data_IF_030959068091
#
_entry.id   IF_030959068091
#
_cell.length_a   1.000
_cell.length_b   1.000
_cell.length_c   1.000
_cell.angle_alpha   90.00
_cell.angle_beta   90.00
_cell.angle_gamma   90.00
#
_symmetry.space_group_name_H-M   'P 1'
#
loop_
_entity.id
_entity.type
_entity.pdbx_description
1 polymer ?
#
# COMPACT_ATOMS: atom_id res chain seq x y z
N UNK A 1 13.10 -3.51 1.16
CA UNK A 1 13.64 -4.88 1.51
C UNK A 1 14.17 -5.00 0.54
N UNK A 2 13.89 -4.98 -1.33
CA UNK A 2 14.39 -5.11 -2.12
C UNK A 2 15.97 -4.59 -2.36
N UNK A 3 15.62 -3.17 -2.20
CA UNK A 3 17.23 -2.51 -1.99
C UNK A 3 18.25 -3.26 -1.00
N UNK A 4 17.87 -3.75 0.42
CA UNK A 4 18.51 -3.95 1.14
C UNK A 4 19.31 -5.02 1.01
N UNK A 5 18.81 -6.05 0.50
CA UNK A 5 19.19 -7.13 -0.55
C UNK A 5 20.01 -7.33 -1.62
N UNK A 6 20.13 -5.86 -2.55
CA UNK A 6 20.47 -6.10 -3.80
C UNK A 6 21.88 -5.30 -2.75
N UNK A 7 21.80 -4.24 -2.39
CA UNK A 7 23.25 -3.72 -1.82
C UNK A 7 23.79 -4.45 -1.19
N UNK A 8 23.76 -5.62 -0.55
CA UNK A 8 24.03 -6.80 0.20
C UNK A 8 24.29 -7.82 -0.83
N UNK A 9 24.64 -7.62 -2.01
CA UNK A 9 25.20 -8.39 -3.34
C UNK A 9 24.25 -9.51 -3.52
N UNK A 10 22.66 -9.71 -3.39
CA UNK A 10 21.64 -10.35 -3.72
C UNK A 10 21.13 -9.82 -5.14
N UNK A 11 21.12 -10.69 -5.90
CA UNK A 11 20.51 -10.92 -7.15
C UNK A 11 18.82 -10.90 -7.24
N UNK A 12 18.75 -9.36 -7.45
CA UNK A 12 17.01 -9.65 -6.94
C UNK A 12 16.29 -8.83 -8.16
N UNK A 13 14.77 -9.39 -8.16
CA UNK A 13 13.70 -9.43 -9.15
C UNK A 13 12.41 -8.79 -8.54
N UNK A 14 12.23 -8.01 -8.77
CA UNK A 14 10.87 -8.07 -7.96
C UNK A 14 9.85 -7.68 -9.41
N UNK A 15 8.91 -8.79 -8.86
CA UNK A 15 7.93 -9.24 -9.65
C UNK A 15 6.51 -8.35 -9.10
N UNK A 16 5.32 -7.76 -9.78
CA UNK A 16 4.63 -7.06 -9.61
C UNK A 16 3.59 -6.94 -10.30
N UNK A 17 1.89 -7.18 -9.98
CA UNK A 17 0.98 -7.73 -11.14
C UNK A 17 0.45 -6.41 -11.60
N UNK A 18 0.93 -5.34 -11.24
CA UNK A 18 0.26 -4.20 -11.94
C UNK A 18 1.27 -3.36 -13.03
N UNK A 19 0.61 -2.53 -13.79
CA UNK A 19 1.71 -1.89 -14.96
C UNK A 19 2.52 -1.22 -14.28
N UNK A 20 3.10 -0.90 -13.07
CA UNK A 20 3.83 0.12 -12.42
C UNK A 20 3.87 -0.38 -10.87
N UNK A 21 5.51 -0.67 -10.35
CA UNK A 21 5.12 -0.35 -9.28
C UNK A 21 4.71 1.13 -8.49
N UNK A 22 5.12 0.82 -6.94
CA UNK A 22 4.53 1.86 -6.10
C UNK A 22 2.95 2.38 -6.77
N UNK A 23 2.14 1.71 -6.96
CA UNK A 23 1.04 1.99 -8.19
C UNK A 23 0.00 3.29 -7.78
N UNK A 24 0.31 3.54 -6.62
CA UNK A 24 -0.82 3.85 -5.63
C UNK A 24 -0.12 5.92 -6.01
N UNK A 25 1.11 6.18 -6.15
CA UNK A 25 1.53 7.34 -6.46
C UNK A 25 1.38 7.85 -7.88
N UNK A 26 1.94 9.15 -8.37
CA UNK A 26 1.78 9.75 -9.25
C UNK A 26 2.48 8.69 -10.36
N UNK A 27 2.30 9.04 -11.78
CA UNK A 27 3.04 7.92 -12.53
C UNK A 27 4.88 8.56 -12.89
N UNK A 28 4.67 9.54 -12.80
CA UNK A 28 6.03 10.03 -12.59
C UNK A 28 6.99 9.85 -12.00
N UNK A 29 6.42 9.19 -10.35
CA UNK A 29 6.97 9.13 -9.29
C UNK A 29 7.55 7.55 -9.26
N UNK A 30 6.26 6.88 -9.70
CA UNK A 30 6.78 5.55 -9.88
C UNK A 30 7.73 5.44 -10.97
N UNK A 31 7.40 6.15 -11.99
CA UNK A 31 8.65 5.88 -13.22
C UNK A 31 10.14 6.18 -12.59
N UNK A 32 9.99 7.10 -11.74
CA UNK A 32 12.01 7.74 -11.55
C UNK A 32 11.85 6.79 -10.13
N UNK A 33 11.30 5.68 -9.30
CA UNK A 33 11.55 5.12 -8.46
C UNK A 33 12.03 3.65 -8.85
N UNK A 34 11.35 3.22 -9.98
CA UNK A 34 11.53 1.80 -11.30
C UNK A 34 13.40 2.61 -11.41
N UNK A 35 13.72 3.27 -12.55
CA UNK A 35 14.83 4.00 -12.78
C UNK A 35 16.03 3.95 -11.65
N UNK A 36 15.32 4.81 -10.83
CA UNK A 36 16.66 4.35 -9.48
C UNK A 36 16.91 3.15 -8.98
N UNK A 37 16.00 2.07 -8.90
CA UNK A 37 15.87 0.75 -8.70
C UNK A 37 16.75 -0.38 -9.88
N UNK A 38 16.30 0.43 -10.86
CA UNK A 38 17.19 -0.23 -12.03
C UNK A 38 18.45 -0.33 -12.12
N UNK A 39 18.78 0.71 -11.75
CA UNK A 39 20.34 2.10 -11.72
C UNK A 39 21.19 0.89 -10.88
N UNK A 40 20.36 0.73 -9.39
CA UNK A 40 21.17 -0.45 -8.03
C UNK A 40 21.50 -1.71 -8.90
N UNK A 41 21.04 -2.13 -9.66
CA UNK A 41 20.92 -3.63 -10.38
C UNK A 41 19.78 -4.15 -9.79
N UNK A 42 18.57 -4.02 -9.28
CA UNK A 42 17.30 -4.83 -9.66
C UNK A 42 16.53 -4.71 -11.09
N UNK A 43 16.29 -5.98 -10.87
CA UNK A 43 15.31 -6.44 -12.29
C UNK A 43 13.68 -6.11 -11.92
N UNK A 44 13.17 -5.37 -12.30
CA UNK A 44 11.79 -4.82 -12.19
C UNK A 44 11.38 -5.29 -13.15
N UNK A 45 10.39 -6.13 -13.30
CA UNK A 45 9.01 -7.11 -14.12
C UNK A 45 7.77 -6.42 -13.26
N UNK A 46 6.83 -5.73 -14.32
CA UNK A 46 5.58 -5.17 -14.06
C UNK A 46 4.95 -6.02 -14.60
N UNK A 47 3.58 -5.96 -14.53
CA UNK A 47 2.61 -6.58 -15.34
C UNK A 47 2.39 -8.13 -15.71
N UNK A 48 3.22 -8.77 -14.83
CA UNK A 48 3.56 -10.25 -14.34
C UNK A 48 1.97 -11.16 -14.13
N UNK A 49 1.12 -11.18 -14.24
CA UNK A 49 0.32 -12.37 -13.32
C UNK A 49 0.66 -13.64 -13.13
N UNK A 50 1.06 -13.69 -11.45
CA UNK A 50 1.40 -14.79 -11.26
C UNK A 50 0.11 -16.11 -11.19
N UNK A 51 0.54 -17.05 -11.50
CA UNK A 51 -0.46 -18.55 -11.75
C UNK A 51 0.09 -19.39 -10.81
N UNK A 52 1.37 -19.43 -10.38
CA UNK A 52 2.03 -20.48 -9.73
C UNK A 52 3.28 -20.19 -8.97
N UNK A 53 3.38 -20.72 -7.95
CA UNK A 53 4.47 -20.92 -7.26
C UNK A 53 4.53 -22.15 -7.11
N UNK A 54 6.22 -22.84 -7.27
CA UNK A 54 6.65 -24.06 -6.77
C UNK A 54 7.57 -24.17 -6.52
N UNK A 55 7.80 -24.87 -5.37
CA UNK A 55 9.54 -25.38 -4.71
C UNK A 55 10.44 -26.42 -5.99
N UNK A 56 11.39 -26.30 -6.14
CA UNK A 56 11.85 -27.60 -6.70
C UNK A 56 13.50 -27.59 -6.24
N UNK A 57 13.90 -28.76 -5.95
CA UNK A 57 15.26 -28.72 -5.39
C UNK A 57 16.39 -27.55 -4.86
N UNK A 58 15.37 -26.68 -3.97
CA UNK A 58 15.63 -25.91 -2.90
C UNK A 58 15.31 -24.61 -3.52
N UNK A 59 15.33 -24.42 -4.87
CA UNK A 59 14.69 -23.43 -5.25
C UNK A 59 13.20 -23.05 -5.13
N UNK A 60 12.39 -21.71 -5.55
CA UNK A 60 11.49 -21.08 -6.14
C UNK A 60 11.32 -21.24 -7.33
N UNK A 61 10.42 -21.52 -8.01
CA UNK A 61 10.09 -21.73 -9.45
C UNK A 61 8.58 -20.68 -9.95
N UNK A 62 8.70 -19.12 -9.99
CA UNK A 62 7.52 -18.53 -10.31
C UNK A 62 7.06 -18.95 -11.70
N UNK A 63 5.76 -19.24 -11.70
CA UNK A 63 5.17 -18.95 -13.19
C UNK A 63 3.66 -18.19 -13.24
N UNK A 64 3.95 -17.75 -14.52
CA UNK A 64 2.92 -16.54 -14.79
C UNK A 64 2.71 -16.27 -16.14
N UNK A 65 2.15 -15.42 -16.62
CA UNK A 65 2.20 -14.48 -17.74
C UNK A 65 2.34 -13.06 -18.29
N UNK A 66 2.77 -12.74 -18.91
CA UNK A 66 3.28 -11.16 -18.98
C UNK A 66 2.46 -10.90 -20.47
N UNK A 67 1.41 -10.20 -21.08
CA UNK A 67 1.10 -9.56 -22.31
C UNK A 67 0.71 -10.92 -23.00
N UNK A 68 0.28 -11.55 -22.19
CA UNK A 68 -0.42 -12.91 -22.63
C UNK A 68 0.84 -13.77 -23.11
N UNK A 69 2.28 -13.55 -22.66
CA UNK A 69 3.19 -14.66 -23.40
C UNK A 69 3.89 -15.59 -21.27
N UNK A 70 3.77 -16.87 -21.37
CA UNK A 70 3.92 -17.47 -20.54
C UNK A 70 5.33 -17.36 -20.08
N UNK A 71 5.72 -16.95 -18.71
CA UNK A 71 7.34 -16.90 -18.17
C UNK A 71 7.26 -17.47 -16.92
N UNK A 72 8.53 -17.62 -16.48
CA UNK A 72 8.90 -18.06 -15.54
C UNK A 72 9.99 -17.09 -14.86
N UNK A 73 10.05 -17.23 -13.59
CA UNK A 73 11.17 -16.90 -12.79
C UNK A 73 11.95 -18.11 -11.67
N UNK A 74 12.79 -17.96 -11.78
CA UNK A 74 13.78 -18.87 -10.68
C UNK A 74 14.43 -18.44 -10.23
N UNK A 75 14.37 -18.57 -8.55
CA UNK A 75 15.40 -18.27 -7.10
C UNK A 75 15.52 -18.94 -5.96
N UNK A 76 16.39 -18.59 -5.28
CA UNK A 76 17.29 -19.83 -4.17
C UNK A 76 16.13 -19.20 -3.04
N UNK A 77 15.54 -18.17 -3.27
CA UNK A 77 14.71 -17.26 -2.26
C UNK A 77 13.23 -16.63 -2.59
N UNK A 78 12.72 -16.70 -2.14
CA UNK A 78 11.60 -16.37 -2.30
C UNK A 78 10.41 -15.12 -1.32
N UNK A 79 10.54 -13.77 -1.29
CA UNK A 79 9.84 -13.05 -0.68
C UNK A 79 8.72 -12.59 -1.19
N UNK A 80 7.81 -12.71 -0.49
CA UNK A 80 6.32 -12.65 -0.64
C UNK A 80 5.66 -11.41 0.22
N UNK A 81 5.51 -10.07 -0.42
CA UNK A 81 5.09 -8.68 -0.49
C UNK A 81 4.13 -8.14 -1.04
N UNK A 82 2.81 -9.22 -1.06
CA UNK A 82 1.10 -9.69 -2.03
C UNK A 82 -0.07 -8.31 -1.28
N UNK A 83 0.89 -7.36 -0.58
CA UNK A 83 -0.44 -6.50 0.42
C UNK A 83 -0.59 -7.49 1.46
N UNK A 84 -1.65 -6.68 2.14
CA UNK A 84 -2.51 -7.08 3.50
C UNK A 84 -3.75 -7.08 3.42
N UNK A 85 -4.32 -7.81 4.39
CA UNK A 85 -5.64 -8.37 4.53
C UNK A 85 -6.08 -8.14 6.29
N UNK A 86 -7.16 -7.43 6.23
CA UNK A 86 -7.65 -7.66 7.93
C UNK A 86 -7.91 -8.46 8.96
N UNK A 87 -7.35 -8.68 9.64
CA UNK A 87 -7.31 -9.84 10.72
C UNK A 87 -8.44 -9.66 11.66
N UNK A 88 -9.55 -9.99 11.03
CA UNK A 88 -10.70 -9.75 11.62
C UNK A 88 -11.09 -11.83 11.96
N UNK A 89 -10.54 -12.83 11.72
CA UNK A 89 -11.11 -14.03 11.42
C UNK A 89 -10.93 -14.48 12.92
N UNK A 90 -12.04 -15.23 13.63
CA UNK A 90 -11.93 -15.87 14.90
C UNK A 90 -12.56 -14.32 16.07
N UNK A 91 -12.85 -13.57 15.81
CA UNK A 91 -12.84 -12.58 16.60
C UNK A 91 -14.64 -12.73 17.51
N UNK A 92 -15.51 -13.09 16.95
CA UNK A 92 -16.64 -13.69 17.51
C UNK A 92 -17.83 -12.28 16.82
N UNK A 93 -17.36 -12.02 15.68
CA UNK A 93 -17.90 -10.65 14.86
C UNK A 93 -19.13 -11.01 14.75
N UNK A 94 -19.71 -12.45 14.63
CA UNK A 94 -20.97 -12.79 14.05
C UNK A 94 -22.09 -12.65 14.85
N UNK A 95 -21.89 -12.84 16.60
CA UNK A 95 -22.82 -12.45 17.34
C UNK A 95 -22.98 -11.04 17.84
N UNK A 96 -21.88 -10.02 17.48
CA UNK A 96 -21.76 -8.57 18.04
C UNK A 96 -22.54 -7.41 16.94
N UNK A 97 -23.23 -8.16 16.11
CA UNK A 97 -23.72 -6.98 15.43
C UNK A 97 -23.02 -6.33 14.40
N UNK A 98 -21.34 -6.69 14.17
CA UNK A 98 -20.75 -5.87 13.58
C UNK A 98 -20.72 -6.46 12.15
N UNK A 99 -20.67 -5.85 11.00
CA UNK A 99 -20.84 -6.02 9.35
C UNK A 99 -18.95 -6.02 8.91
N UNK A 100 -18.68 -7.36 8.21
CA UNK A 100 -17.72 -7.16 7.58
C UNK A 100 -18.22 -7.27 5.86
N UNK A 101 -17.05 -6.92 5.52
CA UNK A 101 -17.09 -6.13 4.12
C UNK A 101 -16.65 -7.62 3.43
N UNK A 102 -16.12 -7.44 1.87
CA UNK A 102 -16.12 -8.63 0.95
C UNK A 102 -14.73 -9.18 1.33
N UNK A 103 -13.55 -8.62 1.65
CA UNK A 103 -12.42 -8.44 1.78
C UNK A 103 -12.33 -8.97 3.44
N UNK A 104 -13.14 -8.96 4.23
CA UNK A 104 -12.90 -9.21 5.47
C UNK A 104 -12.78 -8.04 6.60
N UNK A 105 -13.26 -6.88 5.97
CA UNK A 105 -12.91 -5.60 6.62
C UNK A 105 -13.81 -5.27 7.65
N UNK A 106 -13.82 -4.35 8.77
CA UNK A 106 -14.97 -4.39 9.63
C UNK A 106 -15.58 -2.69 8.62
N UNK A 107 -16.58 -2.75 8.92
CA UNK A 107 -17.72 -1.76 8.23
C UNK A 107 -17.88 -0.79 8.73
N UNK A 108 -17.59 0.45 8.71
CA UNK A 108 -17.64 1.91 9.95
C UNK A 108 -18.54 2.72 9.06
N UNK A 109 -18.96 3.50 9.43
CA UNK A 109 -19.51 5.02 9.43
C UNK A 109 -18.33 6.03 9.38
N UNK A 110 -18.68 7.29 9.17
CA UNK A 110 -17.51 7.94 8.89
C UNK A 110 -17.33 8.61 10.26
N UNK A 111 -17.34 8.15 11.29
CA UNK A 111 -17.54 8.30 12.70
C UNK A 111 -16.58 7.34 13.56
N UNK A 112 -16.08 6.32 12.60
CA UNK A 112 -15.27 4.75 12.91
C UNK A 112 -16.20 4.23 13.72
N UNK A 113 -17.38 4.63 13.99
CA UNK A 113 -18.50 3.55 14.49
C UNK A 113 -19.19 2.25 13.76
N UNK A 114 -19.21 1.37 14.23
CA UNK A 114 -19.77 -0.02 13.27
C UNK A 114 -21.30 0.00 13.34
N UNK A 115 -22.04 -1.00 13.13
CA UNK A 115 -23.57 -1.20 12.78
C UNK A 115 -24.12 -1.43 14.54
N UNK A 116 -23.24 -1.88 15.27
CA UNK A 116 -23.23 -2.02 16.77
C UNK A 116 -22.42 -0.36 17.18
N UNK A 117 -24.01 -0.08 17.72
CA UNK A 117 -23.29 1.32 18.23
C UNK A 117 -22.55 1.63 19.68
N UNK A 118 -22.42 0.37 20.14
CA UNK A 118 -21.51 0.17 21.73
C UNK A 118 -19.85 0.19 20.91
N UNK A 119 -19.88 -0.63 19.54
CA UNK A 119 -18.49 -1.05 19.13
C UNK A 119 -17.96 0.09 17.94
N UNK A 120 -16.86 1.01 18.16
CA UNK A 120 -15.64 0.98 17.23
C UNK A 120 -14.79 0.42 16.75
N UNK A 121 -14.59 0.82 15.13
CA UNK A 121 -13.22 -0.05 15.01
C UNK A 121 -12.02 0.84 14.35
N UNK A 122 -10.86 0.57 14.43
CA UNK A 122 -10.06 1.50 13.91
C UNK A 122 -8.60 0.97 13.37
N UNK A 123 -7.74 1.60 12.56
CA UNK A 123 -6.58 1.22 12.27
C UNK A 123 -6.54 0.29 10.86
N UNK A 124 -5.58 -1.24 10.98
CA UNK A 124 -5.59 -1.84 9.88
C UNK A 124 -6.96 -3.20 9.74
N UNK A 125 -8.01 -2.92 10.30
CA UNK A 125 -8.88 -4.06 10.56
C UNK A 125 -9.95 -3.30 9.59
N UNK A 126 -10.16 -1.81 9.34
CA UNK A 126 -10.79 -1.08 8.29
C UNK A 126 -10.33 -1.38 6.83
N UNK A 127 -9.28 -2.33 6.51
CA UNK A 127 -8.81 -2.48 5.65
C UNK A 127 -8.31 -1.52 4.29
N UNK A 128 -8.22 -0.15 4.95
CA UNK A 128 -8.03 1.08 4.55
C UNK A 128 -6.43 1.53 4.93
N UNK A 129 -5.89 2.41 4.49
CA UNK A 129 -5.04 3.33 5.25
C UNK A 129 -4.00 2.77 6.05
N UNK A 130 -3.59 1.35 5.89
CA UNK A 130 -2.86 0.66 7.08
C UNK A 130 -1.55 0.89 7.23
N UNK A 131 -1.50 2.28 7.93
CA UNK A 131 -0.29 3.01 8.38
C UNK A 131 -0.41 3.09 10.05
N UNK A 132 0.63 3.17 10.71
CA UNK A 132 0.51 3.18 12.57
C UNK A 132 0.09 4.77 12.70
N UNK A 133 0.28 5.17 12.10
CA UNK A 133 -0.16 6.94 12.80
C UNK A 133 -1.60 6.77 12.38
N UNK A 134 -2.29 6.29 11.36
CA UNK A 134 -3.57 6.31 11.21
C UNK A 134 -4.36 5.88 11.84
N UNK A 135 -3.56 4.47 12.55
CA UNK A 135 -4.33 3.67 13.40
C UNK A 135 -4.43 4.43 14.89
N UNK A 136 -3.54 5.18 15.12
CA UNK A 136 -3.11 6.08 16.19
C UNK A 136 -4.79 7.64 16.24
N UNK A 137 -4.50 7.87 14.75
CA UNK A 137 -5.36 9.26 14.89
C UNK A 137 -6.61 8.40 14.52
N UNK A 138 -7.05 7.43 14.04
CA UNK A 138 -8.46 6.49 14.34
C UNK A 138 -8.73 6.15 15.99
N UNK A 139 -7.92 6.12 16.76
CA UNK A 139 -7.68 5.40 18.10
C UNK A 139 -8.17 7.26 19.23
N UNK A 140 -7.39 8.05 18.53
CA UNK A 140 -8.20 9.38 19.13
C UNK A 140 -9.49 9.68 18.83
N UNK A 141 -9.58 9.60 17.52
CA UNK A 141 -11.24 10.31 17.29
C UNK A 141 -12.76 9.33 17.74
N UNK A 142 -12.02 7.92 17.41
CA UNK A 142 -12.71 6.81 18.03
C UNK A 142 -13.42 7.14 19.18
N UNK A 143 -12.02 6.87 20.36
CA UNK A 143 -12.17 7.17 21.74
C UNK A 143 -13.31 8.85 21.72
N UNK A 144 -12.82 9.77 21.14
CA UNK A 144 -13.40 11.07 21.34
C UNK A 144 -15.09 11.01 21.14
N UNK A 145 -15.34 10.27 20.00
CA UNK A 145 -16.90 10.11 19.74
C UNK A 145 -17.67 9.09 20.39
N UNK A 146 -16.89 8.22 21.02
CA UNK A 146 -17.50 7.57 21.75
C UNK A 146 -17.49 7.57 23.88
N UNK A 147 -16.79 8.84 24.53
CA UNK A 147 -16.71 9.07 25.07
C UNK A 147 -17.46 10.93 25.14
N UNK A 148 -17.42 11.14 24.15
CA UNK A 148 -18.24 12.84 24.44
C UNK A 148 -19.35 13.30 23.23
N UNK A 149 -18.94 11.66 22.61
CA UNK A 149 -20.13 12.36 21.41
C UNK A 149 -19.95 13.24 20.54
N UNK A 150 -18.76 13.67 20.32
CA UNK A 150 -17.99 15.10 19.54
C UNK A 150 -18.73 15.04 17.98
N UNK A 151 -18.89 13.85 17.65
CA UNK A 151 -19.38 13.55 16.19
C UNK A 151 -18.41 13.59 15.20
N UNK A 152 -17.12 13.65 15.32
CA UNK A 152 -15.85 14.18 14.50
C UNK A 152 -15.72 13.27 13.33
N UNK A 153 -15.61 13.68 12.30
CA UNK A 153 -15.58 12.85 11.22
C UNK A 153 -14.30 12.46 10.66
N UNK A 154 -13.95 11.31 10.37
CA UNK A 154 -12.81 10.78 9.59
C UNK A 154 -12.09 11.31 8.27
N UNK A 155 -11.46 11.59 8.38
CA UNK A 155 -10.56 12.38 7.09
C UNK A 155 -8.93 12.17 7.19
N UNK A 156 -8.56 11.60 5.92
CA UNK A 156 -7.17 11.16 5.82
C UNK A 156 -7.19 11.70 4.77
N UNK A 157 -7.73 12.70 3.58
CA UNK A 157 -7.26 13.68 2.85
C UNK A 157 -5.63 13.87 2.78
N UNK A 158 -5.93 14.11 4.07
CA UNK A 158 -4.42 15.32 4.45
C UNK A 158 -3.32 13.90 4.86
N UNK A 159 -3.50 12.80 4.87
CA UNK A 159 -2.23 11.99 5.47
C UNK A 159 -1.32 11.93 4.99
N UNK A 160 0.21 11.88 5.20
CA UNK A 160 1.19 11.88 4.47
C UNK A 160 1.90 10.20 4.64
N UNK A 161 2.10 10.09 3.31
CA UNK A 161 2.45 8.52 3.43
C UNK A 161 4.22 8.61 2.86
N UNK A 162 4.50 7.20 3.64
CA UNK A 162 5.85 7.32 3.34
C UNK A 162 6.51 5.99 2.62
N UNK A 163 7.24 5.69 1.77
CA UNK A 163 8.14 4.81 1.47
C UNK A 163 9.37 5.13 1.22
N UNK A 164 9.81 3.58 2.65
CA UNK A 164 11.41 4.23 2.48
C UNK A 164 12.61 3.14 2.09
N UNK A 165 11.96 3.56 0.64
CA UNK A 165 13.10 3.43 -0.71
C UNK A 165 14.63 4.12 -0.28
N UNK A 166 15.54 4.38 -0.87
CA UNK A 166 16.22 5.54 -1.27
C UNK A 166 16.69 5.39 -2.90
N UNK A 167 16.04 6.83 -3.47
CA UNK A 167 15.33 7.66 -2.87
C UNK A 167 13.93 7.25 -2.30
N UNK A 168 13.74 8.13 -1.02
CA UNK A 168 12.53 7.74 -0.18
C UNK A 168 11.37 8.76 -1.36
N UNK A 169 9.94 7.90 -1.18
CA UNK A 169 9.07 8.57 -1.49
C UNK A 169 8.37 9.33 -0.10
N UNK A 170 7.77 10.34 -0.91
CA UNK A 170 6.73 10.92 0.73
C UNK A 170 6.06 11.86 -0.51
N UNK A 171 4.73 11.48 0.03
CA UNK A 171 3.34 11.96 -0.58
C UNK A 171 2.09 12.55 0.27
N UNK A 172 1.87 13.41 0.06
CA UNK A 172 0.09 14.08 1.02
C UNK A 172 -0.81 14.26 0.28
N UNK A 173 -1.89 13.98 0.23
CA UNK A 173 -3.19 14.77 -0.14
C UNK A 173 -3.21 13.50 -1.56
N UNK A 174 -4.27 14.17 -2.26
CA UNK A 174 -4.32 14.12 -3.54
C UNK A 174 -3.20 13.27 -4.46
N UNK A 175 -3.54 12.44 -5.44
CA UNK A 175 -2.56 12.43 -6.71
C UNK A 175 -3.52 13.33 -7.77
N UNK A 176 -2.53 13.50 -8.85
CA UNK A 176 -3.06 14.05 -10.16
C UNK A 176 -4.46 13.38 -10.46
N UNK A 177 -4.37 12.26 -10.75
CA UNK A 177 -5.54 11.23 -11.09
C UNK A 177 -6.31 10.94 -10.75
N UNK A 178 -6.47 11.14 -8.85
CA UNK A 178 -7.45 11.77 -7.96
C UNK A 178 -8.36 12.80 -7.94
N UNK A 179 -7.83 13.92 -8.45
CA UNK A 179 -8.47 15.13 -7.88
C UNK A 179 -8.53 15.58 -9.29
N UNK A 180 -8.09 14.88 -10.37
CA UNK A 180 -9.20 15.05 -11.97
C UNK A 180 -10.35 14.05 -11.42
N UNK A 181 -10.27 12.73 -10.64
CA UNK A 181 -11.51 12.17 -10.89
C UNK A 181 -12.42 12.86 -9.72
N UNK A 182 -12.45 13.40 -9.06
CA UNK A 182 -12.81 14.50 -7.91
C UNK A 182 -13.80 15.78 -8.52
N UNK A 183 -12.73 16.28 -9.90
CA UNK A 183 -13.86 16.74 -10.40
C UNK A 183 -12.39 18.30 -10.11
N UNK A 184 -11.60 18.27 -9.89
CA UNK A 184 -10.89 19.70 -9.82
C UNK A 184 -9.64 20.10 -10.40
N UNK A 185 -9.44 21.43 -10.70
CA UNK A 185 -8.87 21.77 -11.75
C UNK A 185 -7.41 22.01 -11.86
N UNK A 186 -6.57 21.04 -12.13
CA UNK A 186 -5.05 20.84 -11.81
C UNK A 186 -4.31 21.58 -12.83
N UNK A 187 -3.30 22.17 -11.61
CA UNK A 187 -1.79 22.54 -12.36
C UNK A 187 -0.66 21.59 -11.96
N UNK A 188 0.01 21.46 -12.78
CA UNK A 188 1.73 20.52 -11.96
C UNK A 188 2.37 21.47 -12.28
N UNK A 189 3.33 21.41 -11.12
CA UNK A 189 4.51 21.70 -11.15
C UNK A 189 5.62 21.01 -10.92
N UNK A 190 6.37 20.51 -10.95
CA UNK A 190 7.76 19.45 -10.98
C UNK A 190 9.04 20.12 -10.48
N UNK A 191 9.50 19.73 -9.57
CA UNK A 191 11.01 20.61 -9.40
C UNK A 191 11.91 19.31 -8.68
N UNK A 192 13.03 19.23 -9.35
CA UNK A 192 13.63 18.06 -9.21
C UNK A 192 14.50 18.82 -7.76
N UNK A 193 14.99 17.75 -6.92
CA UNK A 193 15.40 17.98 -5.62
C UNK A 193 17.01 18.04 -5.34
N UNK A 194 17.37 17.86 -6.23
CA UNK A 194 18.96 18.16 -6.54
C UNK A 194 18.66 20.20 -6.56
N UNK A 195 17.99 20.78 -6.79
CA UNK A 195 17.73 22.25 -6.64
C UNK A 195 17.12 23.03 -5.61
N UNK A 196 17.08 21.65 -4.79
CA UNK A 196 16.48 22.15 -3.41
C UNK A 196 17.02 22.13 -2.17
N UNK A 197 17.53 23.21 -2.12
CA UNK A 197 19.16 23.33 -0.84
C UNK A 197 19.02 22.37 0.30
N UNK A 198 17.47 22.74 0.71
CA UNK A 198 17.51 21.21 2.18
C UNK A 198 17.36 20.51 1.93
N UNK A 199 17.35 19.42 0.65
CA UNK A 199 17.42 18.25 0.23
C UNK A 199 18.35 17.96 -0.34
N UNK A 200 19.47 18.52 0.14
CA UNK A 200 20.70 18.13 0.15
C UNK A 200 21.36 17.58 1.20
#
# INVERSE_FOLDING_TARGET
LAQIYARAGTKVTVIELLPRIAPFEDEAISSALTHYLEEEGLQIVTGFATSRVERADARYILRGSQDGVDLSFEAAQLLVATGRRPNTAGLGLEDSGVRLGERGEILVDEHLRTDNPDVYAIGDVLGRDMFVYVAAYDGILAAENALTGAGRVYDTDYIARVTFTDPQIASAGLTEAQALDRGHEVKISTLEMKHVPRAL
#
